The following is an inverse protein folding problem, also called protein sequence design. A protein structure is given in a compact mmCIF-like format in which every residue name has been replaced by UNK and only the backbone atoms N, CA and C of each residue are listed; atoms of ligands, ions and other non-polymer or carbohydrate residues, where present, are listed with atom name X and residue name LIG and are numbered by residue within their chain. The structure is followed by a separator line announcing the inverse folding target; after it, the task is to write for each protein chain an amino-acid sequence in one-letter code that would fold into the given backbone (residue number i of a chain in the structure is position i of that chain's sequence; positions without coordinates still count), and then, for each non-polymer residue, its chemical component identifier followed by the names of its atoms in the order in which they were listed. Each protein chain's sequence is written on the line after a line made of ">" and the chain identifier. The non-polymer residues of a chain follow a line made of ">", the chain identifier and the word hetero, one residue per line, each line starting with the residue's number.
data_IF_917978216152
#
_entry.id   IF_917978216152
#
_cell.length_a   1.000
_cell.length_b   1.000
_cell.length_c   1.000
_cell.angle_alpha   90.00
_cell.angle_beta   90.00
_cell.angle_gamma   90.00
#
_symmetry.space_group_name_H-M   'P 1'
#
loop_
_entity.id
_entity.type
_entity.pdbx_description
1 polymer ?
#
# COMPACT_ATOMS: atom_id res chain seq x y z
N UNK A 1 14.99 64.22 15.75
CA UNK A 1 14.81 63.29 16.53
C UNK A 1 13.76 62.78 16.18
N UNK A 2 13.82 61.55 15.63
CA UNK A 2 12.99 60.69 15.18
C UNK A 2 11.62 60.46 16.10
N UNK A 3 10.41 60.24 15.38
CA UNK A 3 9.47 59.31 15.56
C UNK A 3 8.81 58.66 14.33
N UNK A 4 8.78 58.05 14.24
CA UNK A 4 8.29 57.17 12.71
C UNK A 4 7.32 56.10 13.36
N UNK A 5 5.67 56.86 13.06
CA UNK A 5 4.48 55.40 13.66
C UNK A 5 3.51 56.32 11.94
N UNK A 6 3.39 54.92 11.79
CA UNK A 6 2.23 53.90 11.07
C UNK A 6 1.34 54.80 10.24
N UNK A 7 0.86 54.97 9.11
CA UNK A 7 -0.28 54.75 8.45
C UNK A 7 -0.53 53.59 7.24
N UNK A 8 -0.90 53.08 7.44
CA UNK A 8 -1.29 51.57 6.20
C UNK A 8 -2.50 52.05 5.82
N UNK A 9 -2.76 52.89 4.65
CA UNK A 9 -3.35 53.23 3.77
C UNK A 9 -3.99 51.79 3.01
N UNK A 10 -5.63 51.24 3.40
CA UNK A 10 -5.86 50.47 2.03
C UNK A 10 -6.56 51.22 1.27
N UNK A 11 -6.58 51.24 -0.26
CA UNK A 11 -6.62 51.84 -0.94
C UNK A 11 -7.48 50.50 -1.89
N UNK A 12 -8.32 49.91 -1.90
CA UNK A 12 -9.28 49.31 -2.96
C UNK A 12 -9.17 49.81 -4.26
N UNK A 13 -9.09 48.94 -5.46
CA UNK A 13 -10.10 48.86 -6.44
C UNK A 13 -9.86 47.80 -7.35
N UNK A 14 -11.27 47.48 -7.86
CA UNK A 14 -11.35 45.87 -7.86
C UNK A 14 -11.31 45.92 -9.84
N UNK A 15 -10.84 44.85 -10.05
CA UNK A 15 -11.93 44.18 -11.77
C UNK A 15 -10.81 44.53 -12.94
N UNK A 16 -10.09 43.88 -13.54
CA UNK A 16 -10.67 43.01 -14.58
C UNK A 16 -9.42 41.85 -14.97
N UNK A 17 -10.17 40.97 -15.41
CA UNK A 17 -9.79 39.32 -15.62
C UNK A 17 -8.99 39.26 -16.40
N UNK A 18 -7.96 38.11 -16.41
CA UNK A 18 -7.25 36.89 -17.38
C UNK A 18 -6.37 35.90 -16.77
N UNK A 19 -6.75 34.57 -16.83
CA UNK A 19 -6.13 33.76 -16.28
C UNK A 19 -4.71 33.24 -16.65
N UNK A 20 -3.92 33.01 -16.10
CA UNK A 20 -2.95 31.94 -15.82
C UNK A 20 -3.58 30.69 -15.60
N UNK A 21 -3.71 29.77 -16.53
CA UNK A 21 -4.41 28.47 -16.38
C UNK A 21 -3.54 27.36 -15.34
N UNK A 22 -3.16 27.64 -14.27
CA UNK A 22 -2.30 26.16 -13.64
C UNK A 22 -3.26 25.16 -14.36
N UNK A 23 -2.17 24.30 -14.55
CA UNK A 23 -2.47 22.54 -15.17
C UNK A 23 -3.10 22.07 -14.37
N UNK A 24 -4.98 22.28 -14.75
CA UNK A 24 -5.69 21.53 -14.26
C UNK A 24 -5.84 20.72 -15.10
N UNK A 25 -4.77 19.06 -14.47
CA UNK A 25 -5.37 17.87 -14.56
C UNK A 25 -6.40 17.46 -13.67
N UNK A 26 -7.25 17.20 -14.66
CA UNK A 26 -8.91 16.64 -13.71
C UNK A 26 -8.36 15.57 -13.81
N UNK A 27 -7.92 15.06 -11.81
CA UNK A 27 -8.00 13.82 -11.20
C UNK A 27 -9.30 13.07 -11.16
N UNK A 28 -9.40 12.31 -11.51
CA UNK A 28 -10.54 11.37 -11.61
C UNK A 28 -10.97 10.89 -10.48
N UNK A 29 -12.10 11.63 -10.27
CA UNK A 29 -13.07 11.32 -8.19
C UNK A 29 -11.79 10.86 -7.19
N UNK A 30 -11.22 11.94 -6.59
CA UNK A 30 -10.48 11.95 -5.58
C UNK A 30 -11.18 10.89 -5.15
N UNK A 31 -10.89 9.71 -4.47
CA UNK A 31 -11.71 9.20 -3.04
C UNK A 31 -10.64 9.71 -2.01
N UNK A 32 -11.04 10.35 -0.79
CA UNK A 32 -10.77 10.94 -0.13
C UNK A 32 -10.01 9.83 0.89
N UNK A 33 -8.66 9.38 0.92
CA UNK A 33 -8.05 7.96 1.77
C UNK A 33 -8.16 8.85 3.00
N UNK A 34 -8.14 9.91 3.51
CA UNK A 34 -8.20 9.77 4.81
C UNK A 34 -9.63 9.55 5.14
N UNK A 35 -10.73 9.70 4.43
CA UNK A 35 -12.24 9.55 4.84
C UNK A 35 -12.20 7.98 5.02
N UNK A 36 -11.49 7.29 4.16
CA UNK A 36 -11.54 5.69 3.88
C UNK A 36 -11.09 5.30 5.54
N UNK A 37 -9.67 5.43 5.49
CA UNK A 37 -8.88 5.24 6.55
C UNK A 37 -10.06 6.10 8.14
N UNK A 38 -10.67 6.74 7.94
CA UNK A 38 -11.22 6.94 9.27
C UNK A 38 -12.37 6.19 9.25
N UNK A 39 -13.21 5.66 8.36
CA UNK A 39 -14.57 4.57 8.06
C UNK A 39 -13.95 3.33 8.67
N UNK A 40 -13.11 2.40 8.09
CA UNK A 40 -12.20 1.63 8.80
C UNK A 40 -11.89 1.58 9.89
N UNK A 41 -11.21 2.31 10.66
CA UNK A 41 -10.70 2.68 11.88
C UNK A 41 -12.10 2.81 12.59
N UNK A 42 -13.65 3.34 12.74
CA UNK A 42 -14.89 3.47 13.30
C UNK A 42 -14.92 1.76 12.87
N UNK A 43 -15.29 1.16 11.84
CA UNK A 43 -15.75 0.05 11.83
C UNK A 43 -14.81 -1.61 12.68
N UNK A 44 -13.55 -0.92 12.72
CA UNK A 44 -12.51 -1.65 13.98
C UNK A 44 -13.05 -1.52 15.28
N UNK A 45 -13.54 -0.33 15.48
CA UNK A 45 -13.39 -0.08 16.80
C UNK A 45 -14.76 -0.83 17.11
N UNK A 46 -16.16 -0.46 16.17
CA UNK A 46 -17.65 -1.21 16.73
C UNK A 46 -17.30 -3.04 16.54
N UNK A 47 -16.02 -3.71 15.60
CA UNK A 47 -16.09 -4.69 16.10
C UNK A 47 -15.07 -5.28 16.70
N UNK A 48 -14.72 -4.48 17.94
CA UNK A 48 -13.69 -4.60 18.99
C UNK A 48 -12.42 -5.20 18.12
N UNK A 49 -11.84 -5.05 17.00
CA UNK A 49 -10.43 -5.28 16.74
C UNK A 49 -9.56 -4.00 17.29
N UNK A 50 -8.32 -4.41 17.96
CA UNK A 50 -7.42 -3.74 18.35
C UNK A 50 -6.55 -3.40 16.83
N UNK A 51 -6.78 -1.86 17.29
CA UNK A 51 -6.15 -0.84 15.96
C UNK A 51 -4.38 -1.42 15.60
N UNK A 52 -3.76 -2.00 16.66
CA UNK A 52 -2.36 -2.38 16.44
C UNK A 52 -2.08 -3.57 17.58
N UNK A 53 -1.17 -4.13 17.54
CA UNK A 53 -0.54 -5.53 17.89
C UNK A 53 -0.71 -6.58 17.54
N UNK A 54 -0.25 -7.80 17.96
CA UNK A 54 -0.20 -9.15 17.16
C UNK A 54 -0.77 -9.45 16.31
N UNK A 55 -2.57 -9.17 16.50
CA UNK A 55 -3.47 -9.41 15.89
C UNK A 55 -4.57 -8.17 15.30
N UNK A 56 -3.74 -6.87 15.10
CA UNK A 56 -4.35 -5.62 14.91
C UNK A 56 -4.37 -5.68 13.55
N UNK A 57 -5.58 -4.22 12.87
CA UNK A 57 -6.22 -4.55 12.37
C UNK A 57 -4.98 -3.61 10.62
N UNK A 58 -3.79 -3.23 11.15
CA UNK A 58 -2.58 -2.65 10.63
C UNK A 58 -2.35 -3.72 9.96
N UNK A 59 -1.73 -4.68 11.02
CA UNK A 59 -0.87 -6.03 10.47
C UNK A 59 -1.68 -6.59 9.74
N UNK A 60 -3.04 -7.12 9.99
CA UNK A 60 -4.22 -7.63 9.10
C UNK A 60 -4.09 -6.76 7.45
N UNK A 61 -4.00 -5.84 7.29
CA UNK A 61 -4.12 -4.60 6.39
C UNK A 61 -2.70 -4.79 5.71
N UNK A 62 -1.92 -5.14 6.18
CA UNK A 62 -0.15 -5.28 5.79
C UNK A 62 -0.04 -6.31 5.27
N UNK A 63 -0.35 -7.76 5.68
CA UNK A 63 -0.80 -8.74 5.51
C UNK A 63 -1.41 -9.09 4.18
N UNK A 64 -2.75 -8.31 4.23
CA UNK A 64 -3.16 -8.68 2.47
C UNK A 64 -2.76 -7.91 1.66
N UNK A 65 -2.47 -6.73 2.19
CA UNK A 65 -1.35 -6.40 0.43
C UNK A 65 -0.57 -6.92 -0.21
N UNK A 66 0.44 -7.29 0.79
CA UNK A 66 1.75 -7.91 0.47
C UNK A 66 1.29 -9.38 -0.25
N UNK A 67 -0.02 -9.83 0.28
CA UNK A 67 -0.43 -11.51 -0.62
C UNK A 67 -0.75 -11.31 -1.68
N UNK A 68 -1.38 -10.18 -1.72
CA UNK A 68 -2.27 -9.97 -2.86
C UNK A 68 -1.23 -9.21 -3.60
N UNK A 69 -0.47 -8.62 -3.38
CA UNK A 69 0.87 -8.34 -4.57
C UNK A 69 1.35 -9.38 -5.18
N UNK A 70 1.87 -10.63 -4.25
CA UNK A 70 2.54 -11.46 -4.52
C UNK A 70 1.30 -12.36 -5.67
N UNK A 71 0.37 -12.79 -5.23
CA UNK A 71 -0.67 -13.22 -6.18
C UNK A 71 -1.16 -12.62 -7.69
N UNK A 72 -1.10 -11.46 -6.92
CA UNK A 72 -0.73 -10.66 -8.86
C UNK A 72 0.32 -11.03 -9.53
N UNK A 73 1.75 -10.89 -9.04
CA UNK A 73 3.03 -11.26 -9.52
C UNK A 73 2.97 -12.34 -9.97
N UNK A 74 2.65 -13.73 -9.43
CA UNK A 74 2.31 -15.32 -9.85
C UNK A 74 1.32 -15.32 -10.87
N UNK A 75 0.39 -14.37 -10.85
CA UNK A 75 -0.51 -14.51 -12.22
C UNK A 75 0.09 -13.94 -13.26
N UNK A 76 0.79 -12.44 -13.15
CA UNK A 76 1.51 -12.19 -14.45
C UNK A 76 3.04 -13.01 -14.63
N UNK A 77 3.04 -14.08 -13.65
CA UNK A 77 4.46 -14.71 -13.98
C UNK A 77 3.81 -16.23 -15.14
N UNK A 78 2.55 -16.86 -14.44
CA UNK A 78 1.86 -17.55 -15.32
C UNK A 78 1.55 -17.24 -16.58
N UNK A 79 0.51 -16.11 -16.77
CA UNK A 79 -0.08 -15.97 -17.29
C UNK A 79 -1.49 -15.73 -17.67
N UNK A 80 -1.93 -16.27 -16.13
CA UNK A 80 -3.19 -16.44 -15.98
C UNK A 80 -3.61 -16.49 -14.45
N UNK A 81 -5.16 -16.11 -14.78
CA UNK A 81 -5.69 -16.10 -12.92
C UNK A 81 -6.01 -17.03 -12.59
N UNK A 82 -6.38 -17.29 -10.88
CA UNK A 82 -6.47 -18.12 -10.04
C UNK A 82 -8.30 -18.58 -10.92
N UNK A 83 -7.68 -20.16 -11.33
CA UNK A 83 -9.32 -21.12 -11.55
C UNK A 83 -9.28 -20.45 -13.16
N UNK A 84 -8.82 -19.90 -13.58
CA UNK A 84 -8.61 -19.63 -15.80
C UNK A 84 -8.77 -20.62 -16.15
N UNK A 85 -9.31 -20.95 -17.13
CA UNK A 85 -9.17 -22.37 -18.26
C UNK A 85 -7.79 -22.15 -18.78
N UNK A 86 -7.29 -21.35 -19.00
CA UNK A 86 -5.80 -20.87 -19.96
C UNK A 86 -4.95 -21.79 -19.14
N UNK A 87 -5.29 -22.12 -17.83
CA UNK A 87 -4.11 -22.76 -16.94
C UNK A 87 -3.93 -24.23 -17.16
N UNK A 88 -5.36 -24.37 -17.77
CA UNK A 88 -5.08 -26.00 -18.12
C UNK A 88 -4.03 -26.48 -19.15
N UNK A 89 -3.32 -27.47 -18.89
CA UNK A 89 -2.00 -28.08 -19.17
C UNK A 89 -1.35 -26.98 -19.76
N UNK A 90 -0.90 -25.83 -19.39
CA UNK A 90 -0.26 -25.00 -19.32
C UNK A 90 1.05 -25.70 -19.42
N UNK A 91 1.73 -26.86 -18.24
CA UNK A 91 3.03 -27.25 -18.41
C UNK A 91 3.33 -26.65 -17.10
N UNK A 92 3.09 -25.25 -16.57
CA UNK A 92 3.43 -24.60 -15.19
C UNK A 92 1.99 -24.46 -14.44
N UNK A 93 1.40 -24.94 -12.84
CA UNK A 93 0.81 -24.40 -12.50
C UNK A 93 0.59 -24.01 -10.85
N UNK A 94 -0.19 -22.94 -10.98
CA UNK A 94 -0.36 -22.85 -9.26
C UNK A 94 -0.04 -24.30 -8.63
N UNK A 95 0.69 -24.19 -7.62
CA UNK A 95 1.16 -24.65 -6.60
C UNK A 95 1.03 -24.39 -4.98
N UNK A 96 -0.20 -23.99 -4.46
CA UNK A 96 -0.38 -23.95 -3.43
C UNK A 96 0.55 -22.83 -2.47
N UNK A 97 0.76 -22.75 -1.28
CA UNK A 97 1.35 -21.28 -0.94
C UNK A 97 2.53 -21.50 -0.06
N UNK A 98 3.09 -21.18 0.35
CA UNK A 98 4.16 -21.34 1.65
C UNK A 98 4.31 -20.36 2.81
N UNK A 99 4.12 -20.73 4.35
CA UNK A 99 4.33 -19.66 5.04
C UNK A 99 5.73 -18.86 4.98
N UNK A 100 5.87 -17.59 5.28
CA UNK A 100 6.93 -16.89 5.27
C UNK A 100 6.82 -15.96 6.45
N UNK A 101 7.95 -15.48 7.15
CA UNK A 101 7.50 -13.92 8.35
C UNK A 101 8.27 -13.66 7.69
N UNK A 102 8.05 -12.12 7.75
CA UNK A 102 8.23 -10.67 6.88
C UNK A 102 8.46 -9.85 8.53
N UNK A 103 9.61 -9.34 8.37
CA UNK A 103 10.04 -8.33 9.78
C UNK A 103 9.18 -6.70 8.70
N UNK A 104 8.67 -6.24 9.20
CA UNK A 104 8.43 -4.63 8.82
C UNK A 104 8.63 -3.49 9.97
N UNK A 105 8.62 -2.56 9.66
CA UNK A 105 9.23 -1.79 10.92
C UNK A 105 7.99 -1.37 11.53
N UNK A 106 6.66 -1.19 11.21
CA UNK A 106 5.52 -0.72 11.14
C UNK A 106 4.88 -1.19 12.27
N UNK A 107 4.74 -2.62 11.44
CA UNK A 107 3.96 -3.96 12.34
C UNK A 107 4.60 -4.99 13.11
N UNK A 108 6.25 -4.78 13.16
CA UNK A 108 6.63 -5.98 13.53
C UNK A 108 6.73 -7.12 12.40
N UNK A 109 7.02 -8.45 13.36
CA UNK A 109 6.59 -9.71 12.54
C UNK A 109 5.49 -10.08 12.33
N UNK A 110 4.91 -10.27 10.89
CA UNK A 110 3.93 -10.95 10.16
C UNK A 110 4.09 -12.23 8.85
N UNK A 111 3.36 -12.62 9.50
CA UNK A 111 3.67 -14.26 9.23
C UNK A 111 2.62 -14.19 7.42
N UNK A 112 3.12 -14.11 6.36
CA UNK A 112 2.06 -14.17 4.71
C UNK A 112 2.65 -15.39 4.23
N UNK A 113 1.60 -16.00 3.13
CA UNK A 113 1.61 -17.11 2.39
C UNK A 113 1.89 -16.84 1.20
N UNK A 114 2.77 -17.25 0.97
CA UNK A 114 3.52 -17.05 -0.51
C UNK A 114 3.14 -18.23 -1.05
N UNK A 115 2.39 -17.73 -2.30
CA UNK A 115 2.19 -18.81 -3.27
C UNK A 115 3.27 -18.55 -4.25
N UNK A 116 3.16 -20.14 -5.28
CA UNK A 116 4.12 -20.79 -5.74
C UNK A 116 3.47 -21.21 -6.82
N UNK A 117 4.73 -21.43 -8.00
CA UNK A 117 4.20 -22.58 -9.32
C UNK A 117 4.80 -23.80 -9.29
N UNK A 118 4.78 -24.69 -9.77
CA UNK A 118 4.56 -25.81 -9.98
C UNK A 118 5.63 -26.03 -10.59
N UNK A 119 6.67 -25.50 -11.22
CA UNK A 119 8.29 -25.74 -11.63
C UNK A 119 8.96 -24.72 -10.90
N UNK A 120 8.86 -24.41 -9.79
CA UNK A 120 9.26 -23.95 -8.70
C UNK A 120 10.48 -22.68 -9.14
N UNK A 121 10.08 -21.87 -10.22
CA UNK A 121 10.69 -21.04 -11.37
C UNK A 121 10.68 -19.42 -10.92
N UNK A 122 8.92 -19.32 -10.36
CA UNK A 122 9.14 -18.02 -9.76
C UNK A 122 9.57 -17.41 -8.67
N UNK A 123 10.81 -16.27 -8.96
CA UNK A 123 11.35 -15.05 -8.59
C UNK A 123 10.76 -13.91 -7.97
N UNK A 124 10.34 -14.25 -7.00
CA UNK A 124 9.35 -12.77 -6.36
C UNK A 124 10.89 -11.70 -6.22
N UNK A 125 10.01 -10.89 -6.71
CA UNK A 125 11.56 -9.05 -7.05
C UNK A 125 11.81 -8.74 -5.60
N UNK A 126 10.99 -9.12 -4.67
CA UNK A 126 11.38 -8.38 -3.57
C UNK A 126 12.28 -9.31 -2.30
N UNK A 127 12.80 -9.85 -3.08
CA UNK A 127 14.32 -10.82 -1.89
C UNK A 127 15.08 -9.59 -1.16
N UNK A 128 14.62 -8.88 -0.47
CA UNK A 128 15.14 -8.55 0.80
C UNK A 128 15.95 -9.71 1.34
N UNK A 129 16.73 -10.00 1.27
CA UNK A 129 18.00 -11.33 1.92
C UNK A 129 17.58 -11.03 3.58
N UNK A 130 16.84 -12.22 3.94
CA UNK A 130 16.74 -12.23 5.56
C UNK A 130 18.51 -12.07 5.85
N UNK A 131 18.53 -10.78 7.04
CA UNK A 131 19.68 -11.06 8.28
C UNK A 131 20.36 -11.92 8.10
N UNK A 132 21.05 -12.64 7.59
CA UNK A 132 22.06 -14.00 8.24
C UNK A 132 22.16 -13.89 9.48
N UNK A 133 22.18 -13.87 10.80
CA UNK A 133 22.52 -13.43 11.80
C UNK A 133 24.07 -13.71 12.02
N UNK A 134 25.35 -12.82 12.17
CA UNK A 134 26.21 -13.14 12.29
C UNK A 134 26.70 -14.27 13.25
N UNK A 135 27.29 -15.78 12.48
CA UNK A 135 27.75 -16.56 13.28
C UNK A 135 28.43 -15.52 14.32
N UNK A 136 28.15 -16.01 15.67
CA UNK A 136 28.74 -16.28 16.97
C UNK A 136 29.92 -17.02 17.19
N UNK A 137 31.11 -16.97 16.98
CA UNK A 137 32.02 -17.90 17.37
C UNK A 137 32.48 -17.61 19.39
#
# INVERSE_FOLDING_TARGET
>A
MTETVVAVELSQNPDDEAAAAAIAVPDSREVDELEVARELVRQAREAGVSLTGPGGLLKAMTKTVIETALDEELSEHLGYDRHDPAGYGSGNSRNGTRAKTVLTDACGQIEIDVPRDRAGQLRTRDRQEASTPPDRC
#
